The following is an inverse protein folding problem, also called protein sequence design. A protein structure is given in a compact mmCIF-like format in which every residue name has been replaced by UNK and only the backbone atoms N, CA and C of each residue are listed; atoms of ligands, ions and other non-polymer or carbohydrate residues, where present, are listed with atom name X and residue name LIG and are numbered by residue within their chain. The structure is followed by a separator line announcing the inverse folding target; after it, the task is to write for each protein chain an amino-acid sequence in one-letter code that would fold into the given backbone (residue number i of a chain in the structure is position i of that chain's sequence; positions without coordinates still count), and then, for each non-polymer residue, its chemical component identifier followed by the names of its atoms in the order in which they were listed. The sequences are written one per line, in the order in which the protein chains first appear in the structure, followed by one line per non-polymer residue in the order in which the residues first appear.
data_IF_072526700114
#
_entry.id   IF_072526700114
#
_cell.length_a   1.000
_cell.length_b   1.000
_cell.length_c   1.000
_cell.angle_alpha   90.00
_cell.angle_beta   90.00
_cell.angle_gamma   90.00
#
_symmetry.space_group_name_H-M   'P 1'
#
loop_
_entity.id
_entity.type
_entity.pdbx_description
1 polymer ?
#
# COMPACT_ATOMS: atom_id res chain seq x y z
N UNK A 1 18.12 0.65 -10.14
CA UNK A 1 18.81 1.90 -9.66
C UNK A 1 17.86 2.54 -9.00
N UNK A 2 18.09 3.43 -8.04
CA UNK A 2 17.73 4.01 -7.01
C UNK A 2 17.31 5.45 -7.59
N UNK A 3 15.89 5.25 -7.78
CA UNK A 3 15.41 6.86 -8.37
C UNK A 3 15.84 8.23 -7.31
N UNK A 4 16.25 9.39 -8.34
CA UNK A 4 16.83 10.23 -7.68
C UNK A 4 16.70 11.17 -7.15
N UNK A 5 15.33 10.80 -6.26
CA UNK A 5 14.41 11.59 -5.80
C UNK A 5 14.98 13.19 -5.49
N UNK A 6 14.68 14.07 -5.24
CA UNK A 6 14.89 15.46 -5.06
C UNK A 6 13.41 15.86 -4.18
N UNK A 7 12.74 15.56 -4.54
CA UNK A 7 11.19 16.14 -3.24
C UNK A 7 10.30 14.67 -2.93
N UNK A 8 9.46 14.97 -2.17
CA UNK A 8 8.76 13.97 -2.08
C UNK A 8 7.54 14.24 -1.63
N UNK A 9 6.43 14.26 -1.85
CA UNK A 9 4.89 14.03 -2.02
C UNK A 9 4.13 13.31 -2.12
N UNK A 10 3.17 13.44 -1.13
CA UNK A 10 1.66 12.79 -0.63
C UNK A 10 0.60 13.25 -1.61
N UNK A 11 0.00 12.45 -2.05
CA UNK A 11 -1.40 12.88 -2.73
C UNK A 11 -2.75 11.66 -3.03
N UNK A 12 -3.86 12.33 -3.46
CA UNK A 12 -5.08 12.07 -3.47
C UNK A 12 -5.96 12.10 -4.61
N UNK A 13 -6.80 11.65 -5.27
CA UNK A 13 -7.24 12.73 -6.10
C UNK A 13 -8.46 12.09 -5.52
N UNK A 14 -9.92 13.06 -5.94
CA UNK A 14 -11.52 12.93 -5.90
C UNK A 14 -11.82 13.08 -7.43
N UNK A 15 -12.50 11.74 -7.71
CA UNK A 15 -12.97 11.71 -8.87
C UNK A 15 -14.71 11.41 -9.33
N UNK A 16 -15.20 11.64 -10.21
CA UNK A 16 -16.45 11.68 -10.54
C UNK A 16 -17.11 9.84 -10.59
N UNK A 17 -18.11 9.68 -10.28
CA UNK A 17 -18.09 8.19 -10.65
C UNK A 17 -19.40 7.64 -11.14
N UNK A 18 -20.14 8.92 -11.72
CA UNK A 18 -21.78 8.91 -12.23
C UNK A 18 -21.50 8.13 -13.81
N UNK A 19 -20.34 7.39 -14.51
CA UNK A 19 -20.13 7.05 -15.40
C UNK A 19 -19.44 5.83 -15.68
N UNK A 20 -18.87 5.04 -17.04
CA UNK A 20 -18.56 4.05 -17.13
C UNK A 20 -16.59 4.45 -16.85
N UNK A 21 -16.30 5.94 -17.03
CA UNK A 21 -15.09 6.12 -17.17
C UNK A 21 -14.94 7.56 -15.99
N UNK A 22 -14.57 7.25 -15.00
CA UNK A 22 -14.24 8.14 -13.74
C UNK A 22 -13.40 9.69 -14.24
N UNK A 23 -13.73 10.55 -14.02
CA UNK A 23 -13.05 12.05 -14.45
C UNK A 23 -12.45 12.65 -12.51
N UNK A 24 -10.86 12.67 -12.83
CA UNK A 24 -10.66 13.59 -11.27
C UNK A 24 -11.07 15.08 -11.21
N UNK A 25 -11.35 15.49 -10.72
CA UNK A 25 -11.86 17.12 -10.37
C UNK A 25 -11.28 17.72 -9.38
N UNK A 26 -10.16 16.88 -8.39
CA UNK A 26 -9.70 17.30 -7.22
C UNK A 26 -8.62 16.66 -6.95
N UNK A 27 -7.37 17.45 -6.72
CA UNK A 27 -6.13 16.98 -6.51
C UNK A 27 -5.90 17.77 -4.97
N UNK A 28 -5.59 16.79 -4.31
CA UNK A 28 -4.87 17.35 -3.31
C UNK A 28 -3.45 16.57 -3.08
N UNK A 29 -2.13 17.42 -2.83
CA UNK A 29 -0.96 16.95 -2.66
C UNK A 29 -0.30 18.05 -1.11
N UNK A 30 0.82 17.37 -0.27
CA UNK A 30 1.21 17.37 0.63
C UNK A 30 2.99 17.31 0.13
N UNK A 31 3.65 18.07 0.21
CA UNK A 31 5.53 17.81 0.56
C UNK A 31 5.45 17.13 1.79
N UNK A 32 6.95 16.34 1.93
CA UNK A 32 7.04 15.73 3.24
C UNK A 32 7.61 16.64 4.18
N UNK A 33 7.84 17.91 4.06
CA UNK A 33 8.31 18.49 5.45
C UNK A 33 7.35 20.09 5.15
N UNK A 34 6.68 20.18 4.19
CA UNK A 34 5.40 21.28 4.79
C UNK A 34 4.01 20.92 5.26
N UNK A 35 3.92 21.69 6.39
CA UNK A 35 2.43 21.09 7.16
C UNK A 35 1.10 21.41 6.25
N UNK A 36 1.10 22.29 5.45
CA UNK A 36 -0.09 22.88 4.41
C UNK A 36 -0.39 21.49 3.33
N UNK A 37 -1.52 21.99 3.02
CA UNK A 37 -2.22 20.66 1.30
C UNK A 37 -1.75 22.03 -0.06
N UNK A 38 -1.97 21.60 -0.89
CA UNK A 38 -2.11 22.11 -2.18
C UNK A 38 -3.34 21.97 -2.54
N UNK A 39 -4.37 22.09 -3.47
CA UNK A 39 -5.44 21.49 -3.49
C UNK A 39 -5.44 22.13 -5.17
N UNK A 40 -6.02 21.65 -6.46
CA UNK A 40 -6.75 21.88 -7.69
C UNK A 40 -7.75 21.35 -7.83
N UNK A 41 -9.01 22.24 -7.77
CA UNK A 41 -10.36 21.86 -8.64
C UNK A 41 -10.02 21.88 -10.11
N UNK A 42 -10.61 21.30 -10.97
CA UNK A 42 -10.82 21.13 -12.15
C UNK A 42 -10.75 20.05 -12.77
N UNK A 43 -11.57 19.91 -14.02
CA UNK A 43 -11.19 19.10 -14.96
C UNK A 43 -9.88 18.82 -15.51
N UNK A 44 -8.48 19.83 -15.49
CA UNK A 44 -7.00 19.77 -15.78
C UNK A 44 -6.57 19.63 -14.60
N UNK A 45 -7.12 19.06 -13.01
CA UNK A 45 -6.22 18.88 -11.87
C UNK A 45 -4.96 18.24 -12.43
N UNK A 46 -5.32 17.09 -12.83
CA UNK A 46 -3.77 15.95 -13.31
C UNK A 46 -3.23 16.46 -13.93
N UNK A 47 -3.17 17.64 -14.64
CA UNK A 47 -2.32 17.81 -15.83
C UNK A 47 -1.88 19.07 -15.08
N UNK A 48 -2.20 20.06 -13.88
CA UNK A 48 -1.75 21.05 -13.50
C UNK A 48 -1.05 20.37 -12.48
N UNK A 49 -1.55 19.53 -11.68
CA UNK A 49 -0.61 18.14 -10.51
C UNK A 49 1.21 18.16 -11.17
N UNK A 50 0.58 17.58 -12.07
CA UNK A 50 2.19 16.97 -12.82
C UNK A 50 2.85 18.88 -13.37
N UNK A 51 2.22 19.94 -13.35
CA UNK A 51 2.69 21.29 -13.73
C UNK A 51 3.42 21.41 -12.06
N UNK A 52 2.36 21.41 -11.38
CA UNK A 52 3.37 22.25 -10.00
C UNK A 52 4.54 21.01 -9.63
N UNK A 53 4.55 20.03 -9.82
CA UNK A 53 5.80 18.97 -9.38
C UNK A 53 7.11 19.44 -9.81
N UNK A 54 8.03 19.60 -9.24
CA UNK A 54 9.62 19.78 -9.39
C UNK A 54 9.91 18.53 -10.13
N UNK A 55 11.10 18.98 -10.62
CA UNK A 55 11.92 17.29 -11.27
C UNK A 55 12.05 16.57 -10.39
N UNK A 56 12.70 15.54 -10.22
CA UNK A 56 12.43 14.57 -9.51
C UNK A 56 11.59 14.55 -8.59
N UNK A 57 10.46 14.75 -8.44
CA UNK A 57 9.45 14.32 -7.84
C UNK A 57 9.25 12.96 -7.51
N UNK A 58 9.28 12.37 -5.96
CA UNK A 58 8.80 11.47 -5.66
C UNK A 58 7.37 11.06 -5.04
N UNK A 59 6.43 10.77 -5.61
CA UNK A 59 5.25 10.62 -5.26
C UNK A 59 4.26 9.41 -4.66
N UNK A 60 3.81 9.67 -3.43
CA UNK A 60 3.21 8.92 -2.85
C UNK A 60 1.45 8.91 -3.02
N UNK A 61 0.85 7.99 -3.62
CA UNK A 61 -0.78 7.58 -3.47
C UNK A 61 -0.95 6.25 -2.34
N UNK A 62 -1.92 6.90 -2.04
CA UNK A 62 -2.75 4.94 -1.25
C UNK A 62 -3.83 4.49 -2.21
N UNK A 63 -3.04 3.33 -2.72
CA UNK A 63 -3.31 2.52 -3.88
C UNK A 63 -3.54 3.05 -4.96
N UNK A 64 -2.51 3.53 -5.61
CA UNK A 64 -2.15 4.25 -6.57
C UNK A 64 -2.66 3.62 -7.93
N UNK A 65 -2.96 2.60 -8.26
CA UNK A 65 -3.73 1.75 -9.46
C UNK A 65 -4.77 2.38 -9.96
N UNK A 66 -5.75 3.05 -9.16
CA UNK A 66 -6.26 4.13 -9.32
C UNK A 66 -6.03 5.86 -10.05
N UNK A 67 -5.33 6.23 -9.11
CA UNK A 67 -4.63 7.13 -9.33
C UNK A 67 -4.00 7.54 -10.65
N UNK A 68 -3.03 6.83 -10.61
CA UNK A 68 -2.17 6.17 -11.59
C UNK A 68 -2.89 6.51 -13.33
N UNK A 69 -4.20 6.24 -13.32
CA UNK A 69 -4.67 6.05 -14.42
C UNK A 69 -5.25 7.41 -14.74
N UNK A 70 -5.21 8.11 -13.87
CA UNK A 70 -5.42 9.66 -14.67
C UNK A 70 -3.87 10.52 -14.89
N UNK A 71 -3.17 9.79 -14.34
CA UNK A 71 -1.66 10.80 -14.66
C UNK A 71 -1.23 10.20 -16.00
N UNK A 72 -1.16 9.17 -16.25
CA UNK A 72 -0.59 7.75 -17.49
C UNK A 72 -0.62 8.57 -18.32
N UNK A 73 -2.03 9.12 -18.94
CA UNK A 73 -2.38 9.87 -20.40
C UNK A 73 -1.25 11.36 -20.59
N UNK A 74 -1.01 11.96 -19.46
CA UNK A 74 -0.17 13.07 -19.62
C UNK A 74 1.43 12.90 -19.70
N UNK A 75 2.03 11.85 -19.44
CA UNK A 75 3.13 11.69 -19.28
C UNK A 75 3.93 11.35 -20.81
N UNK A 76 5.37 12.32 -21.22
CA UNK A 76 5.33 11.99 -22.28
C UNK A 76 6.47 10.83 -22.86
N UNK A 77 6.51 9.72 -21.57
CA UNK A 77 7.75 9.00 -21.60
C UNK A 77 7.48 7.85 -20.32
N UNK A 78 7.12 6.73 -20.50
CA UNK A 78 7.26 5.62 -19.44
C UNK A 78 8.82 5.50 -19.11
N UNK A 79 9.57 6.00 -18.29
CA UNK A 79 11.09 5.24 -18.02
C UNK A 79 10.90 4.20 -16.99
N UNK A 80 12.21 3.35 -17.51
CA UNK A 80 12.11 2.06 -16.55
C UNK A 80 10.98 0.77 -16.72
N UNK A 81 10.72 -0.01 -15.82
CA UNK A 81 9.69 -0.78 -16.00
C UNK A 81 8.93 -0.43 -14.85
N UNK A 82 7.66 -0.54 -15.20
CA UNK A 82 6.74 -0.24 -14.04
C UNK A 82 6.45 -1.84 -12.95
N UNK A 83 6.31 -1.40 -11.93
CA UNK A 83 6.05 -2.67 -11.17
C UNK A 83 4.78 -2.29 -10.67
N UNK A 84 4.74 -4.11 -11.50
CA UNK A 84 3.08 -4.33 -11.05
C UNK A 84 3.07 -5.86 -10.23
N UNK A 85 2.34 -6.05 -9.55
CA UNK A 85 2.43 -7.48 -8.68
C UNK A 85 0.55 -7.55 -8.88
N UNK A 86 -0.02 -8.41 -9.92
CA UNK A 86 -1.24 -9.19 -10.25
C UNK A 86 -1.82 -7.61 -10.86
N UNK A 87 -2.77 -7.07 -10.30
CA UNK A 87 -3.67 -5.86 -10.55
C UNK A 87 -3.21 -4.86 -10.07
N UNK A 88 -2.23 -4.55 -8.92
CA UNK A 88 -1.12 -4.04 -8.34
C UNK A 88 -0.41 -3.02 -9.02
N UNK A 89 -0.59 -1.54 -9.29
CA UNK A 89 0.33 -1.23 -9.35
C UNK A 89 1.16 -0.72 -8.34
N UNK A 90 2.63 -1.15 -8.10
CA UNK A 90 3.61 -0.11 -6.77
C UNK A 90 4.51 0.57 -7.45
N UNK A 91 4.51 0.48 -8.24
CA UNK A 91 5.69 1.84 -8.82
C UNK A 91 5.57 2.33 -10.53
N UNK A 92 5.13 3.28 -10.67
CA UNK A 92 5.79 3.89 -12.37
C UNK A 92 6.91 5.16 -11.92
N UNK A 93 7.35 5.24 -13.32
CA UNK A 93 8.23 6.18 -13.47
C UNK A 93 7.99 6.45 -14.99
N UNK A 94 8.09 7.90 -15.47
CA UNK A 94 8.14 8.69 -16.24
C UNK A 94 8.35 10.25 -16.73
N UNK A 95 8.37 10.50 -17.75
CA UNK A 95 8.86 11.99 -17.72
C UNK A 95 7.59 12.80 -18.04
N UNK A 96 7.46 14.23 -17.46
CA UNK A 96 6.38 15.47 -17.99
C UNK A 96 7.02 16.57 -18.58
N UNK A 97 7.17 17.29 -19.39
CA UNK A 97 7.64 18.20 -20.00
C UNK A 97 8.94 18.59 -19.69
N UNK A 98 9.83 17.09 -19.72
CA UNK A 98 11.29 17.05 -19.35
C UNK A 98 11.57 16.83 -17.47
N UNK A 99 10.54 17.06 -16.42
CA UNK A 99 10.94 16.64 -15.64
C UNK A 99 10.80 15.39 -15.19
N UNK A 100 11.48 14.51 -14.78
CA UNK A 100 11.53 13.06 -14.79
C UNK A 100 10.73 12.88 -13.34
N UNK A 101 9.81 12.42 -13.13
CA UNK A 101 8.42 12.09 -12.09
C UNK A 101 8.50 10.13 -11.92
N UNK A 102 8.19 10.36 -10.08
CA UNK A 102 7.94 8.92 -9.90
C UNK A 102 6.83 8.52 -8.90
N UNK A 103 5.94 7.45 -9.36
CA UNK A 103 4.70 7.46 -8.31
C UNK A 103 4.66 6.06 -7.88
N UNK A 104 4.46 6.04 -6.47
CA UNK A 104 4.85 4.74 -5.69
C UNK A 104 3.19 4.77 -4.75
N UNK A 105 3.03 3.17 -4.99
CA UNK A 105 2.03 2.94 -4.02
C UNK A 105 2.18 2.45 -2.36
N UNK A 106 1.81 3.32 -1.46
CA UNK A 106 2.33 3.39 0.02
C UNK A 106 1.59 2.61 0.51
N UNK A 107 0.40 1.66 -0.11
CA UNK A 107 0.00 0.34 -0.06
C UNK A 107 0.82 -1.12 0.12
N UNK A 108 1.26 -0.62 -0.91
CA UNK A 108 2.76 -2.06 -1.00
C UNK A 108 3.67 -1.57 0.15
N UNK A 109 3.81 -0.43 1.05
CA UNK A 109 4.47 -0.96 1.97
C UNK A 109 3.25 -0.59 3.23
N UNK A 110 2.41 -0.13 3.53
CA UNK A 110 1.66 -0.41 4.88
C UNK A 110 0.70 -0.68 4.11
N UNK A 111 0.27 -2.29 4.47
CA UNK A 111 -0.91 -2.92 3.67
C UNK A 111 -1.94 -3.10 4.77
N UNK A 112 -2.68 -1.59 5.13
CA UNK A 112 -4.55 -1.19 5.77
C UNK A 112 -4.70 -0.19 5.23
N UNK A 113 -5.88 0.29 5.52
CA UNK A 113 -6.81 1.20 5.38
C UNK A 113 -6.18 2.65 5.40
N UNK A 114 -6.10 3.55 5.14
CA UNK A 114 -5.95 5.03 5.35
C UNK A 114 -6.65 5.40 6.80
N UNK A 115 -8.04 4.99 6.78
CA UNK A 115 -8.92 5.20 8.16
C UNK A 115 -8.29 4.55 9.39
N UNK A 116 -7.32 3.46 8.98
CA UNK A 116 -7.08 2.83 10.24
C UNK A 116 -5.33 3.62 10.89
N UNK A 117 -4.62 4.64 9.88
CA UNK A 117 -3.56 5.08 10.27
C UNK A 117 -3.21 6.04 11.48
N UNK A 118 -4.45 7.13 11.94
CA UNK A 118 -4.57 7.96 13.22
C UNK A 118 -4.55 6.71 14.52
N UNK A 119 -5.36 5.60 14.44
CA UNK A 119 -4.92 4.92 15.38
C UNK A 119 -4.05 4.16 15.76
N UNK A 120 -3.21 3.32 14.55
CA UNK A 120 -2.06 2.55 14.29
C UNK A 120 -0.78 3.20 14.36
N UNK A 121 -1.03 4.69 14.45
CA UNK A 121 0.20 5.08 14.71
C UNK A 121 0.56 6.27 15.15
N UNK A 122 -1.34 6.35 15.88
CA UNK A 122 -1.17 7.51 17.59
C UNK A 122 -1.28 8.84 16.85
N UNK A 123 -1.55 8.95 15.34
CA UNK A 123 -1.40 10.43 15.17
C UNK A 123 -2.89 11.42 15.50
N UNK A 124 -2.18 12.88 15.34
CA UNK A 124 -2.64 13.74 15.80
C UNK A 124 -3.79 14.40 14.86
N UNK A 125 -2.95 14.30 13.59
CA UNK A 125 -4.17 14.97 12.20
C UNK A 125 -5.23 14.78 12.45
N UNK A 126 -6.04 13.84 13.06
CA UNK A 126 -7.61 13.56 13.10
C UNK A 126 -8.19 12.32 12.44
N UNK A 127 -8.97 11.98 12.57
CA UNK A 127 -9.84 11.02 12.23
C UNK A 127 -9.63 11.52 10.56
N UNK A 128 -10.09 10.22 9.34
CA UNK A 128 -10.71 10.29 8.33
C UNK A 128 -12.48 10.71 8.04
N UNK A 129 -12.51 11.98 7.56
CA UNK A 129 -13.75 12.78 7.52
C UNK A 129 -14.99 11.66 6.51
N UNK A 130 -16.37 12.48 6.63
CA UNK A 130 -17.38 12.03 5.79
C UNK A 130 -17.07 12.33 4.24
N UNK A 131 -17.33 11.44 3.60
CA UNK A 131 -17.96 11.89 1.88
C UNK A 131 -18.85 11.85 1.16
N UNK A 132 -19.92 12.17 1.03
CA UNK A 132 -20.87 12.49 -0.57
C UNK A 132 -20.19 11.61 -2.01
N UNK A 133 -19.94 10.64 -2.03
CA UNK A 133 -18.80 10.20 -3.39
C UNK A 133 -19.88 10.06 -4.71
N UNK A 134 -20.69 9.30 -3.96
CA UNK A 134 -22.31 9.64 -5.35
C UNK A 134 -22.54 10.72 -5.78
N UNK A 135 -22.77 11.98 -4.56
CA UNK A 135 -23.30 13.57 -4.76
C UNK A 135 -22.50 13.85 -5.78
N UNK A 136 -21.24 13.88 -5.95
CA UNK A 136 -20.31 14.86 -6.69
C UNK A 136 -19.93 13.89 -8.57
N UNK A 137 -21.25 14.16 -9.02
CA UNK A 137 -21.41 14.10 -10.49
C UNK A 137 -20.99 14.78 -11.49
N UNK A 138 -20.33 14.31 -12.69
CA UNK A 138 -19.40 15.17 -13.54
C UNK A 138 -20.16 16.53 -13.95
N UNK A 139 -21.56 16.60 -14.05
CA UNK A 139 -22.21 17.62 -14.23
C UNK A 139 -22.30 18.86 -13.22
N UNK A 140 -22.55 18.48 -11.87
CA UNK A 140 -22.35 19.49 -10.69
C UNK A 140 -20.99 19.65 -10.08
N UNK A 141 -19.52 19.40 -10.63
CA UNK A 141 -18.69 19.55 -10.39
C UNK A 141 -17.95 20.61 -11.15
N UNK A 142 -18.60 20.55 -12.79
CA UNK A 142 -18.03 21.24 -13.67
C UNK A 142 -19.01 22.83 -13.63
N UNK A 143 -20.23 22.88 -13.14
CA UNK A 143 -21.11 23.79 -13.26
C UNK A 143 -21.26 25.01 -12.31
N UNK A 144 -21.80 24.89 -10.68
CA UNK A 144 -21.96 25.86 -9.84
C UNK A 144 -20.92 26.19 -8.94
N UNK A 145 -20.47 24.45 -8.75
CA UNK A 145 -19.79 23.73 -7.33
C UNK A 145 -20.22 23.96 -6.09
N UNK A 146 -21.74 24.67 -6.19
CA UNK A 146 -22.89 24.59 -5.06
C UNK A 146 -23.52 23.11 -5.02
N UNK A 147 -23.63 22.79 -3.54
CA UNK A 147 -24.29 21.71 -3.20
C UNK A 147 -25.59 21.70 -2.62
N UNK A 148 -26.50 20.98 -2.42
CA UNK A 148 -27.78 21.50 -1.89
C UNK A 148 -27.03 20.06 -1.07
N UNK A 149 -27.56 20.40 0.43
CA UNK A 149 -27.19 19.61 1.53
C UNK A 149 -28.27 18.58 1.96
N UNK A 150 -29.58 18.95 1.71
CA UNK A 150 -30.58 17.74 1.75
C UNK A 150 -30.70 16.38 0.33
N UNK A 151 -29.90 16.77 -0.31
CA UNK A 151 -29.30 16.22 -1.69
C UNK A 151 -28.44 15.56 -1.47
N UNK A 152 -26.87 15.83 -0.81
CA UNK A 152 -25.74 15.30 -0.26
C UNK A 152 -26.33 14.20 0.73
N UNK A 153 -26.75 14.67 1.75
CA UNK A 153 -27.11 13.79 3.08
C UNK A 153 -27.18 12.24 2.66
N UNK A 154 -28.52 12.32 1.58
CA UNK A 154 -28.61 10.77 0.66
C UNK A 154 -27.90 9.67 0.46
N UNK A 155 -26.36 10.76 0.36
CA UNK A 155 -25.32 9.86 -0.18
C UNK A 155 -23.92 9.61 1.04
N UNK A 156 -24.27 9.65 2.12
CA UNK A 156 -23.26 9.94 3.25
C UNK A 156 -24.00 8.88 4.30
N UNK A 157 -23.05 7.94 4.72
CA UNK A 157 -23.58 6.93 6.05
C UNK A 157 -23.73 7.66 7.18
N UNK A 158 -23.05 8.83 7.63
CA UNK A 158 -23.03 9.45 8.63
C UNK A 158 -23.40 10.86 8.25
N UNK A 159 -25.02 11.21 8.71
CA UNK A 159 -25.24 12.64 8.64
C UNK A 159 -24.59 13.56 9.45
N UNK A 160 -24.76 12.80 10.76
CA UNK A 160 -24.70 13.75 11.70
C UNK A 160 -23.26 14.83 11.79
N UNK A 161 -22.07 14.10 11.22
CA UNK A 161 -20.93 14.37 10.45
C UNK A 161 -20.81 15.00 9.67
N UNK A 162 -21.16 14.85 8.48
CA UNK A 162 -21.01 15.41 7.54
C UNK A 162 -22.05 17.31 7.35
N UNK A 163 -22.97 17.06 8.32
CA UNK A 163 -23.55 18.21 8.97
C UNK A 163 -22.67 18.97 9.61
N UNK A 164 -22.08 18.81 10.77
CA UNK A 164 -21.09 19.54 11.57
C UNK A 164 -20.26 19.91 10.76
N UNK A 165 -19.12 18.46 9.68
CA UNK A 165 -18.31 19.32 8.82
C UNK A 165 -18.37 20.39 8.15
N UNK A 166 -19.87 20.91 7.70
CA UNK A 166 -20.23 21.64 6.88
C UNK A 166 -20.14 23.28 7.46
N UNK A 167 -20.55 23.15 8.63
CA UNK A 167 -20.77 24.21 9.72
C UNK A 167 -18.82 24.46 10.18
N UNK A 168 -18.04 23.71 10.30
CA UNK A 168 -17.14 24.06 11.05
C UNK A 168 -15.83 24.42 9.50
N UNK A 169 -16.09 23.46 8.37
CA UNK A 169 -15.36 24.56 7.43
C UNK A 169 -15.81 25.50 6.94
N UNK A 170 -14.47 26.18 7.01
CA UNK A 170 -14.16 27.98 7.21
C UNK A 170 -14.70 28.04 5.29
N UNK A 171 -15.73 28.87 5.15
CA UNK A 171 -16.43 29.34 4.16
C UNK A 171 -17.11 27.96 3.02
N UNK A 172 -17.13 26.96 3.77
CA UNK A 172 -18.13 25.68 3.25
C UNK A 172 -19.43 25.92 3.32
N UNK A 173 -20.17 26.36 4.06
CA UNK A 173 -21.57 26.75 4.49
C UNK A 173 -21.84 27.88 3.96
N UNK A 174 -22.86 27.79 2.51
CA UNK A 174 -23.31 28.92 1.65
C UNK A 174 -24.44 29.78 2.66
N UNK A 175 -25.52 29.18 2.70
CA UNK A 175 -26.56 29.01 3.37
C UNK A 175 -27.11 27.73 3.99
N UNK A 176 -28.55 28.14 4.35
CA UNK A 176 -29.09 26.81 5.02
C UNK A 176 -29.65 25.58 4.39
N UNK A 177 -29.58 25.77 3.04
CA UNK A 177 -30.02 24.73 1.94
C UNK A 177 -28.18 24.28 0.81
N UNK A 178 -27.41 25.12 1.19
CA UNK A 178 -26.65 25.29 0.42
C UNK A 178 -24.89 24.84 0.87
N UNK A 179 -23.95 23.92 0.12
CA UNK A 179 -22.65 24.09 0.78
C UNK A 179 -21.81 24.33 -0.96
N UNK A 180 -20.50 24.97 -0.51
CA UNK A 180 -19.49 24.61 -1.44
C UNK A 180 -18.91 23.63 -1.87
N UNK A 181 -19.01 22.86 -2.85
CA UNK A 181 -18.37 21.32 -2.99
C UNK A 181 -16.88 21.42 -3.19
N UNK A 182 -16.70 22.39 -3.92
CA UNK A 182 -14.79 22.26 -3.80
C UNK A 182 -14.92 22.44 -2.22
N UNK A 183 -14.93 23.37 -1.84
CA UNK A 183 -14.20 23.63 -0.22
C UNK A 183 -14.27 22.48 0.42
N UNK A 184 -15.53 22.01 0.77
CA UNK A 184 -15.95 20.65 1.18
C UNK A 184 -14.78 19.22 0.73
N UNK A 185 -14.68 19.47 -0.76
CA UNK A 185 -13.65 18.56 -1.33
C UNK A 185 -12.46 18.25 -1.18
N UNK A 186 -12.08 19.58 -0.79
CA UNK A 186 -10.25 19.92 -0.38
C UNK A 186 -10.04 20.01 0.57
N UNK A 187 -10.99 19.92 1.84
CA UNK A 187 -10.76 19.71 2.83
C UNK A 187 -10.96 18.66 3.10
N UNK A 188 -11.43 17.23 2.73
CA UNK A 188 -11.65 16.18 2.92
C UNK A 188 -10.42 15.64 2.56
N UNK A 189 -9.94 15.75 0.83
CA UNK A 189 -8.78 15.07 0.30
C UNK A 189 -7.50 15.77 0.81
N UNK A 190 -7.61 16.75 1.74
CA UNK A 190 -6.30 17.32 2.29
C UNK A 190 -5.89 16.50 3.37
N UNK A 191 -7.22 16.19 4.16
CA UNK A 191 -7.52 15.37 5.34
C UNK A 191 -6.56 14.01 5.05
N UNK A 192 -7.48 13.56 3.99
CA UNK A 192 -6.65 12.44 3.17
C UNK A 192 -5.19 11.98 3.54
N UNK A 193 -4.53 13.37 2.22
CA UNK A 193 -3.59 13.57 2.67
C UNK A 193 -2.49 13.68 3.59
N UNK A 194 -3.15 14.47 4.55
CA UNK A 194 -2.32 14.59 6.09
C UNK A 194 -2.11 13.08 6.73
N UNK A 195 -3.38 12.56 6.58
CA UNK A 195 -3.37 11.10 7.36
C UNK A 195 -2.25 10.73 6.83
N UNK A 196 -2.25 9.87 5.01
CA UNK A 196 -1.32 9.29 4.89
C UNK A 196 0.09 9.86 4.78
N UNK A 197 0.67 11.51 4.78
CA UNK A 197 1.76 11.92 5.11
C UNK A 197 2.65 11.58 6.37
N UNK A 198 1.34 11.66 7.26
CA UNK A 198 1.91 11.74 8.67
C UNK A 198 1.75 10.26 9.01
N UNK A 199 1.45 9.43 8.51
CA UNK A 199 1.47 8.07 8.99
C UNK A 199 2.42 7.17 8.19
N UNK A 200 3.03 7.67 7.09
CA UNK A 200 4.10 6.90 6.11
C UNK A 200 5.37 7.69 6.85
N UNK A 201 5.26 8.88 7.30
CA UNK A 201 6.58 9.58 8.03
C UNK A 201 6.68 8.82 9.43
N UNK A 202 5.68 8.61 9.90
CA UNK A 202 5.90 7.40 11.53
C UNK A 202 6.30 6.73 11.53
N UNK A 203 6.21 5.87 9.96
CA UNK A 203 6.10 4.62 10.02
C UNK A 203 7.89 4.52 9.21
N UNK A 204 8.04 5.46 8.44
CA UNK A 204 9.69 5.99 8.10
C UNK A 204 10.72 5.82 8.85
N UNK A 205 10.45 7.03 9.80
CA UNK A 205 11.03 7.22 10.76
C UNK A 205 11.50 5.93 11.74
N UNK A 206 10.39 4.99 12.65
CA UNK A 206 10.72 4.06 13.30
C UNK A 206 11.63 3.38 12.17
N UNK A 207 11.30 3.03 10.92
CA UNK A 207 12.28 1.90 10.20
C UNK A 207 13.58 3.12 10.11
N UNK A 208 13.73 3.58 10.15
CA UNK A 208 15.22 5.19 10.04
C UNK A 208 15.93 4.64 11.69
N UNK A 209 15.27 4.73 12.50
CA UNK A 209 15.89 4.90 13.90
C UNK A 209 15.91 3.21 13.68
N UNK A 210 15.19 2.58 14.26
CA UNK A 210 15.58 0.82 14.16
C UNK A 210 16.62 -0.03 13.16
N UNK A 211 16.58 0.12 12.08
CA UNK A 211 17.10 -0.20 10.85
C UNK A 211 18.02 0.55 10.09
N UNK A 212 18.29 1.74 10.01
CA UNK A 212 18.77 2.45 9.69
C UNK A 212 18.16 2.10 7.76
N UNK A 213 17.12 2.39 7.34
CA UNK A 213 16.63 1.81 6.36
C UNK A 213 15.61 2.79 6.02
N UNK A 214 16.00 3.68 4.47
CA UNK A 214 14.66 4.67 3.97
C UNK A 214 13.82 3.94 3.32
N UNK A 215 12.72 4.26 4.08
CA UNK A 215 11.17 3.82 3.11
C UNK A 215 11.14 4.11 1.82
N UNK A 216 11.53 5.49 1.75
CA UNK A 216 11.55 5.82 0.12
C UNK A 216 12.20 5.25 -0.86
N UNK A 217 13.23 4.51 -0.41
CA UNK A 217 14.51 3.84 -1.41
C UNK A 217 13.79 2.36 -2.08
N UNK A 218 12.54 2.06 -1.24
CA UNK A 218 11.82 0.93 -1.15
C UNK A 218 10.31 1.11 -1.92
N UNK A 219 9.92 -0.24 -2.76
CA UNK A 219 8.63 -0.41 -3.65
C UNK A 219 7.13 -1.04 -2.61
N UNK A 220 7.96 -1.51 -1.72
CA UNK A 220 7.02 -2.45 -0.75
C UNK A 220 7.62 -3.13 0.72
N UNK A 221 7.17 -3.20 1.49
CA UNK A 221 7.31 -3.95 3.07
C UNK A 221 8.12 -5.11 2.46
N UNK A 222 7.71 -6.07 1.43
CA UNK A 222 8.90 -7.18 1.06
C UNK A 222 10.11 -6.76 0.76
N UNK A 223 10.26 -5.65 -0.27
CA UNK A 223 11.79 -5.31 -0.23
C UNK A 223 12.67 -4.40 1.33
N UNK A 224 11.41 -3.84 1.49
CA UNK A 224 12.15 -3.49 3.33
C UNK A 224 12.86 -4.44 3.88
N UNK A 225 11.79 -5.78 4.36
CA UNK A 225 12.28 -6.20 4.71
C UNK A 225 13.61 -7.65 4.14
N UNK A 226 13.36 -7.72 3.02
CA UNK A 226 14.46 -8.05 2.36
C UNK A 226 15.89 -7.66 2.08
N UNK A 227 15.80 -5.98 2.47
CA UNK A 227 17.01 -5.29 2.83
C UNK A 227 17.91 -5.30 4.25
N UNK A 228 16.45 -5.69 5.10
CA UNK A 228 16.79 -5.91 6.31
C UNK A 228 17.71 -7.17 6.65
N UNK A 229 16.99 -8.28 6.09
CA UNK A 229 17.96 -9.86 6.02
C UNK A 229 19.36 -10.01 5.40
N UNK A 230 19.05 -8.85 4.11
CA UNK A 230 20.39 -9.15 3.75
C UNK A 230 21.69 -8.57 4.70
N UNK A 231 21.41 -7.37 5.14
CA UNK A 231 22.33 -6.93 6.02
C UNK A 231 22.38 -7.64 7.23
N UNK A 232 21.16 -8.32 8.12
CA UNK A 232 21.32 -8.89 9.24
C UNK A 232 21.46 -10.52 9.33
N UNK A 233 21.27 -10.71 8.23
CA UNK A 233 21.39 -12.11 7.85
C UNK A 233 22.58 -12.77 7.15
N UNK A 234 21.96 -12.19 5.42
CA UNK A 234 22.44 -13.03 4.25
C UNK A 234 24.07 -12.74 4.20
N UNK A 235 24.12 -11.23 4.05
CA UNK A 235 25.80 -11.00 4.13
C UNK A 235 26.33 -11.46 5.32
N UNK A 236 25.96 -11.63 6.33
CA UNK A 236 26.83 -12.25 7.66
C UNK A 236 26.95 -13.79 7.57
N UNK A 237 25.79 -14.11 6.77
CA UNK A 237 25.81 -16.04 6.85
C UNK A 237 27.14 -16.35 5.94
N UNK A 238 27.49 -15.59 4.99
CA UNK A 238 28.70 -16.12 3.65
C UNK A 238 28.54 -17.02 3.28
N UNK A 239 27.47 -18.00 3.40
CA UNK A 239 27.35 -19.41 2.70
C UNK A 239 25.79 -19.58 2.07
N UNK A 240 25.09 -18.05 1.82
CA UNK A 240 23.75 -18.29 0.64
C UNK A 240 24.32 -17.31 -0.72
N UNK A 241 23.93 -18.52 -1.12
CA UNK A 241 23.93 -18.19 -2.99
C UNK A 241 22.89 -17.70 -3.94
N UNK A 242 22.62 -16.63 -4.44
CA UNK A 242 21.88 -16.71 -5.47
C UNK A 242 21.20 -18.00 -6.12
N UNK A 243 19.71 -18.18 -6.40
CA UNK A 243 19.66 -19.37 -7.31
C UNK A 243 18.84 -19.01 -8.75
N UNK A 244 19.70 -19.84 -9.48
CA UNK A 244 18.92 -19.33 -11.01
C UNK A 244 18.87 -20.26 -11.78
N UNK A 245 17.98 -20.55 -13.10
CA UNK A 245 17.93 -21.23 -13.99
C UNK A 245 17.05 -22.79 -13.25
N UNK A 246 17.32 -23.98 -13.77
CA UNK A 246 17.01 -24.91 -13.38
C UNK A 246 17.00 -25.69 -11.87
N UNK A 247 17.99 -25.28 -11.34
CA UNK A 247 17.73 -25.45 -9.83
C UNK A 247 16.79 -24.51 -9.39
N UNK A 248 16.34 -23.31 -9.30
CA UNK A 248 15.82 -22.29 -8.83
C UNK A 248 14.15 -22.97 -9.05
N UNK A 249 13.92 -23.22 -10.07
CA UNK A 249 12.65 -23.55 -11.01
C UNK A 249 12.36 -25.24 -10.18
N UNK A 250 13.17 -25.60 -10.04
CA UNK A 250 12.81 -27.32 -9.34
C UNK A 250 12.55 -27.23 -8.11
N UNK A 251 13.94 -26.19 -7.70
CA UNK A 251 13.38 -26.13 -5.90
C UNK A 251 12.07 -25.14 -5.37
N UNK A 252 11.65 -24.28 -6.74
CA UNK A 252 9.77 -23.87 -6.37
C UNK A 252 9.15 -24.28 -6.27
N UNK A 253 9.09 -25.25 -7.30
CA UNK A 253 7.86 -26.64 -7.00
C UNK A 253 7.98 -27.13 -5.53
N UNK A 254 8.71 -27.00 -4.69
CA UNK A 254 8.84 -27.66 -3.32
C UNK A 254 8.33 -26.99 -1.94
N UNK A 255 7.96 -25.06 -2.99
CA UNK A 255 7.19 -24.08 -2.22
C UNK A 255 6.36 -24.55 -1.73
N UNK A 256 5.86 -24.55 -0.47
CA UNK A 256 4.18 -24.75 -0.26
C UNK A 256 3.78 -23.50 0.91
N UNK A 257 2.18 -23.27 1.05
CA UNK A 257 1.87 -22.62 1.47
C UNK A 257 1.31 -22.78 2.86
N UNK A 258 0.64 -22.12 4.11
CA UNK A 258 0.06 -22.35 5.03
C UNK A 258 -1.01 -23.76 4.51
N UNK A 259 -1.13 -24.54 5.65
CA UNK A 259 -1.84 -26.02 5.70
C UNK A 259 -3.48 -25.01 5.90
N UNK A 260 -4.05 -24.99 5.23
CA UNK A 260 -5.42 -24.56 4.97
C UNK A 260 -6.83 -25.87 5.38
N UNK A 261 -7.41 -26.47 6.11
CA UNK A 261 -8.13 -27.51 6.04
C UNK A 261 -9.22 -27.41 7.09
N UNK A 262 -10.45 -28.27 6.54
CA UNK A 262 -11.63 -28.39 7.23
C UNK A 262 -11.47 -29.56 8.19
N UNK A 263 -12.18 -30.13 9.33
CA UNK A 263 -12.16 -31.23 10.05
C UNK A 263 -12.96 -32.29 8.94
N UNK A 264 -12.31 -33.38 8.54
CA UNK A 264 -12.75 -34.35 7.61
C UNK A 264 -12.99 -34.29 6.23
N UNK A 265 -12.10 -32.72 6.11
CA UNK A 265 -12.50 -32.25 4.57
C UNK A 265 -13.75 -31.98 4.28
N UNK A 266 -14.62 -31.35 5.09
CA UNK A 266 -16.21 -31.30 5.53
C UNK A 266 -16.52 -30.27 5.95
N UNK A 267 -17.67 -29.31 4.95
CA UNK A 267 -18.12 -27.66 5.38
C UNK A 267 -18.74 -28.39 6.86
N UNK A 268 -18.22 -27.44 8.22
CA UNK A 268 -18.96 -27.71 9.15
C UNK A 268 -20.06 -26.27 9.97
N UNK A 269 -21.06 -26.79 10.18
CA UNK A 269 -21.61 -25.70 10.69
C UNK A 269 -21.78 -26.26 11.91
N UNK A 270 -21.83 -25.22 13.02
CA UNK A 270 -21.59 -25.45 14.75
C UNK A 270 -22.46 -24.68 15.52
N UNK A 271 -23.75 -24.98 15.81
CA UNK A 271 -24.74 -24.45 16.64
C UNK A 271 -24.53 -24.98 18.11
N UNK A 272 -24.38 -23.85 18.84
CA UNK A 272 -24.32 -23.91 20.12
C UNK A 272 -23.36 -24.68 21.01
N UNK A 273 -22.38 -24.99 19.65
CA UNK A 273 -21.10 -25.62 20.33
C UNK A 273 -20.01 -24.55 20.95
N UNK A 274 -19.30 -25.28 22.25
CA UNK A 274 -17.98 -24.23 22.96
C UNK A 274 -16.76 -24.97 21.84
N UNK A 275 -16.15 -23.69 20.88
CA UNK A 275 -15.07 -23.83 20.02
C UNK A 275 -14.13 -23.15 20.81
N UNK A 276 -13.28 -23.76 20.59
CA UNK A 276 -11.86 -23.10 21.44
C UNK A 276 -11.00 -23.09 19.48
N UNK A 277 -10.41 -21.68 19.68
CA UNK A 277 -9.24 -21.60 18.93
C UNK A 277 -8.24 -21.18 19.18
N UNK A 278 -7.18 -21.49 18.81
CA UNK A 278 -5.82 -21.73 19.10
C UNK A 278 -4.89 -20.95 17.84
N UNK A 279 -4.44 -19.64 18.27
CA UNK A 279 -3.64 -18.87 17.57
C UNK A 279 -2.36 -19.06 17.86
N UNK A 280 -1.14 -19.55 16.42
CA UNK A 280 -0.28 -19.55 17.22
C UNK A 280 1.03 -18.23 17.05
N UNK A 281 1.44 -17.96 17.75
CA UNK A 281 2.21 -16.18 18.23
C UNK A 281 3.06 -16.37 17.19
N UNK A 282 3.23 -15.65 16.26
CA UNK A 282 4.46 -14.95 15.02
C UNK A 282 4.73 -16.90 14.82
N UNK A 283 4.08 -17.63 13.76
CA UNK A 283 4.22 -19.04 13.64
C UNK A 283 5.51 -18.80 12.79
N UNK A 284 5.71 -18.37 11.72
CA UNK A 284 7.05 -18.18 10.64
C UNK A 284 8.41 -17.75 11.26
N UNK A 285 7.80 -16.27 11.76
CA UNK A 285 9.68 -16.23 12.60
C UNK A 285 9.41 -16.78 13.61
N UNK A 286 8.78 -17.73 14.46
CA UNK A 286 9.43 -18.63 15.33
C UNK A 286 9.65 -19.72 14.58
N UNK A 287 9.55 -20.60 13.92
CA UNK A 287 10.18 -21.65 13.18
C UNK A 287 11.33 -21.10 12.10
N UNK A 288 11.50 -19.71 11.85
CA UNK A 288 13.02 -19.46 11.64
C UNK A 288 14.12 -19.54 12.29
N UNK A 289 13.64 -18.76 13.46
CA UNK A 289 13.82 -18.43 14.71
C UNK A 289 14.24 -20.42 15.57
N UNK A 290 13.83 -21.45 15.14
CA UNK A 290 14.02 -22.97 15.30
C UNK A 290 14.43 -23.77 15.10
N UNK A 291 14.41 -23.95 13.51
CA UNK A 291 14.25 -24.72 12.53
C UNK A 291 15.47 -24.63 11.71
N UNK A 292 16.14 -25.67 11.01
CA UNK A 292 17.73 -25.67 10.46
C UNK A 292 16.88 -24.99 9.17
N UNK A 293 17.63 -23.58 8.79
CA UNK A 293 17.29 -23.02 7.44
C UNK A 293 18.52 -23.57 6.40
N UNK A 294 18.18 -23.83 5.44
CA UNK A 294 19.08 -24.98 4.39
C UNK A 294 20.29 -24.11 3.59
N UNK A 295 21.76 -23.81 3.89
CA UNK A 295 22.45 -23.01 3.16
C UNK A 295 23.37 -24.27 2.17
N UNK A 296 24.09 -22.96 1.28
CA UNK A 296 25.04 -23.66 0.22
C UNK A 296 24.87 -24.06 -0.65
N UNK A 297 25.41 -24.71 -1.38
CA UNK A 297 25.31 -25.07 -2.82
C UNK A 297 24.21 -26.25 -3.05
N UNK A 298 23.17 -26.03 -3.68
CA UNK A 298 22.09 -27.50 -4.26
C UNK A 298 22.92 -28.60 -4.77
N UNK A 299 22.80 -29.71 -4.11
CA UNK A 299 23.84 -31.11 -4.68
C UNK A 299 23.01 -31.55 -5.55
N UNK A 300 23.12 -32.43 -6.54
CA UNK A 300 21.78 -33.64 -7.35
C UNK A 300 21.91 -34.84 -6.53
N UNK A 301 21.24 -35.06 -6.03
CA UNK A 301 20.98 -36.63 -5.56
C UNK A 301 21.17 -37.36 -6.46
N UNK A 302 22.20 -38.37 -5.48
CA UNK A 302 22.09 -39.45 -6.08
C UNK A 302 21.44 -40.90 -5.88
N UNK A 303 21.61 -42.23 -6.80
CA UNK A 303 20.06 -43.03 -7.40
C UNK A 303 20.27 -43.20 -6.26
N UNK A 304 21.03 -44.08 -4.94
CA UNK A 304 20.94 -44.10 -3.92
C UNK A 304 19.26 -44.12 -3.11
N UNK A 305 19.86 -41.93 -2.82
CA UNK A 305 19.23 -41.36 -2.12
C UNK A 305 17.50 -41.18 -3.08
N UNK A 306 17.57 -41.21 -4.15
CA UNK A 306 16.37 -41.34 -4.76
C UNK A 306 15.03 -42.53 -4.42
N UNK A 307 15.47 -43.61 -3.20
CA UNK A 307 15.21 -44.73 -2.83
C UNK A 307 13.83 -44.23 -1.87
N UNK A 308 13.11 -44.49 -1.55
CA UNK A 308 11.40 -44.00 -0.73
C UNK A 308 12.68 -44.66 1.14
N UNK A 309 13.00 -45.45 1.01
CA UNK A 309 14.02 -46.13 1.90
C UNK A 309 15.06 -45.31 2.15
N UNK A 310 15.60 -44.89 1.55
CA UNK A 310 16.86 -43.86 2.12
C UNK A 310 15.99 -42.34 2.50
N UNK A 311 14.81 -41.92 1.72
CA UNK A 311 14.41 -40.78 2.46
C UNK A 311 13.65 -41.37 3.58
N UNK A 312 13.01 -41.82 4.00
CA UNK A 312 12.09 -42.27 5.19
C UNK A 312 13.21 -42.60 6.32
N UNK A 313 14.77 -42.84 6.19
CA UNK A 313 15.33 -43.53 7.14
C UNK A 313 16.37 -41.72 7.79
N UNK A 314 15.88 -41.17 6.62
CA UNK A 314 16.97 -39.81 6.65
C UNK A 314 16.04 -38.27 6.88
N UNK A 315 14.52 -38.53 7.39
CA UNK A 315 13.77 -37.43 7.67
C UNK A 315 14.42 -37.09 9.15
N UNK A 316 14.28 -35.33 9.56
CA UNK A 316 14.25 -34.72 10.41
C UNK A 316 13.34 -34.71 11.32
N UNK A 317 13.77 -35.29 12.25
CA UNK A 317 12.51 -35.35 13.72
C UNK A 317 12.20 -33.67 13.90
N UNK A 318 10.84 -33.94 14.82
CA UNK A 318 9.54 -32.75 14.91
C UNK A 318 10.28 -31.11 15.15
N UNK A 319 11.29 -31.62 15.80
CA UNK A 319 11.95 -30.16 16.22
C UNK A 319 13.09 -29.49 15.23
N UNK A 320 13.18 -30.18 14.16
CA UNK A 320 14.41 -30.17 12.97
C UNK A 320 15.75 -29.59 13.61
N UNK A 321 15.96 -29.69 15.23
CA UNK A 321 17.22 -28.87 15.45
C UNK A 321 18.35 -29.88 15.42
N UNK A 322 18.37 -30.96 15.47
CA UNK A 322 19.47 -32.10 15.10
C UNK A 322 19.10 -32.68 13.77
N UNK A 323 19.54 -33.30 12.58
CA UNK A 323 19.66 -34.49 12.15
C UNK A 323 19.00 -35.49 12.53
N UNK A 324 18.49 -36.36 12.40
CA UNK A 324 18.59 -37.37 12.80
C UNK A 324 19.84 -37.99 12.63
N UNK A 325 20.65 -38.53 13.62
CA UNK A 325 22.20 -38.09 13.35
C UNK A 325 22.12 -39.96 12.96
N UNK A 326 23.64 -40.35 11.95
CA UNK A 326 24.87 -41.07 12.22
C UNK A 326 24.95 -41.09 13.83
#
# INVERSE_FOLDING_TARGET
MKFPREHVFFADFEASTDGNIHKAYNICFMEDDDDGYTSIWGSDCASKFLEALPDKSLVYFHNLSYDVTFLMSQLEEITGTPIIKGSQTMQIQGKYKGKLLCFKDSYAIISTKLERFPEMFHLTSGEKEVFPYNYYTKELVNTTKVGNIDDAMNHVKDIEAFNENIEKIEDCKIDDEHFDMEVYSSFYCGQDVRILRDGFLKFRNDLMTEFEIDAYDYVSISSISNKLFEKRVYWKNGNLFDLAGKPREYISKCIQGGRCMLAENKKQYNEGELITDFDAVSLYPSAIARLYCLEGIPKVMTEEMKSSEYLLEHLFDDDQAEPTKE
#
